data_IF_085742463250
#
_entry.id   IF_085742463250
#
_cell.length_a   1.000
_cell.length_b   1.000
_cell.length_c   1.000
_cell.angle_alpha   90.00
_cell.angle_beta   90.00
_cell.angle_gamma   90.00
#
_symmetry.space_group_name_H-M   'P 1'
#
loop_
_entity.id
_entity.type
_entity.pdbx_description
1 polymer ?
#
# COMPACT_ATOMS: atom_id res chain seq x y z
N UNK A 1 9.82 -16.78 23.98
CA UNK A 1 11.08 -16.19 22.63
C UNK A 1 10.70 -15.57 21.92
N UNK A 2 11.38 -14.34 22.23
CA UNK A 2 11.50 -13.28 21.34
C UNK A 2 12.28 -13.28 20.51
N UNK A 3 11.44 -13.95 18.89
CA UNK A 3 11.94 -13.89 17.67
C UNK A 3 11.76 -12.57 17.05
N UNK A 4 13.14 -11.61 16.85
CA UNK A 4 13.39 -10.52 15.88
C UNK A 4 13.08 -11.01 14.50
N UNK A 5 12.02 -9.80 14.07
CA UNK A 5 11.89 -9.93 12.79
C UNK A 5 12.81 -9.57 11.97
N UNK A 6 14.06 -10.11 12.64
CA UNK A 6 15.20 -10.74 11.71
C UNK A 6 15.25 -12.10 11.50
N UNK A 7 15.03 -12.44 12.22
CA UNK A 7 15.00 -14.33 12.34
C UNK A 7 13.74 -14.93 11.10
N UNK A 8 12.72 -14.47 10.44
CA UNK A 8 11.69 -14.61 9.71
C UNK A 8 12.00 -13.77 8.35
N UNK A 9 12.99 -12.80 8.10
CA UNK A 9 12.96 -12.06 7.21
C UNK A 9 14.70 -12.81 6.52
N UNK A 10 15.73 -13.25 7.28
CA UNK A 10 16.74 -13.25 7.54
C UNK A 10 17.70 -14.68 6.33
N UNK A 11 16.47 -15.07 6.18
CA UNK A 11 16.56 -16.98 5.09
C UNK A 11 16.04 -16.19 3.82
N UNK A 12 15.61 -15.27 3.73
CA UNK A 12 14.95 -14.92 2.38
C UNK A 12 15.56 -13.28 1.82
N UNK A 13 16.20 -12.87 2.45
CA UNK A 13 16.80 -11.34 2.26
C UNK A 13 17.85 -11.14 1.65
N UNK A 14 19.00 -11.02 0.66
CA UNK A 14 20.31 -10.44 0.50
C UNK A 14 20.43 -9.48 1.28
N UNK A 15 22.00 -9.23 2.16
CA UNK A 15 22.24 -8.55 2.74
C UNK A 15 21.93 -6.90 1.83
N UNK A 16 21.98 -6.93 0.71
CA UNK A 16 22.23 -5.70 -0.51
C UNK A 16 20.90 -5.08 -0.38
N UNK A 17 19.65 -5.68 -0.04
CA UNK A 17 18.51 -4.98 0.21
C UNK A 17 18.54 -4.07 1.34
N UNK A 18 19.04 -4.36 2.14
CA UNK A 18 19.79 -3.77 3.73
C UNK A 18 20.49 -2.45 3.46
N UNK A 19 21.37 -2.53 2.93
CA UNK A 19 22.25 -1.48 2.41
C UNK A 19 21.77 -0.57 1.34
N UNK A 20 20.66 -1.01 0.36
CA UNK A 20 20.01 0.13 -0.48
C UNK A 20 19.06 0.68 -0.21
N UNK A 21 18.51 0.27 1.34
CA UNK A 21 17.43 1.53 2.20
C UNK A 21 18.05 2.53 2.49
N UNK A 22 19.68 2.49 3.39
CA UNK A 22 20.26 3.11 3.61
C UNK A 22 20.81 4.26 2.85
N UNK A 23 20.21 4.69 1.51
CA UNK A 23 20.94 5.34 1.06
C UNK A 23 20.19 6.48 -0.20
N UNK A 24 18.71 6.62 0.39
CA UNK A 24 17.80 7.09 -0.23
C UNK A 24 17.31 8.59 0.09
N UNK A 25 17.45 9.83 -0.68
CA UNK A 25 17.20 10.98 -0.06
C UNK A 25 15.51 11.43 0.52
N UNK A 26 15.52 12.14 1.43
CA UNK A 26 13.65 12.30 1.63
C UNK A 26 12.98 12.62 0.70
N UNK A 27 11.50 12.22 0.41
CA UNK A 27 10.84 12.99 -0.08
C UNK A 27 10.22 14.87 0.24
N UNK A 28 10.74 15.55 -0.50
CA UNK A 28 10.67 17.00 -0.38
C UNK A 28 9.48 17.17 -0.64
N UNK A 29 8.86 17.75 0.86
CA UNK A 29 7.58 18.41 0.91
C UNK A 29 8.08 19.99 0.42
N UNK A 30 7.00 21.03 0.21
CA UNK A 30 7.08 22.50 -0.86
C UNK A 30 7.48 23.19 0.36
N UNK A 31 8.52 24.21 -0.06
CA UNK A 31 9.45 25.22 1.19
C UNK A 31 7.92 25.85 1.17
N UNK A 32 8.06 26.26 3.29
CA UNK A 32 7.41 27.21 3.70
C UNK A 32 8.67 28.47 3.79
N UNK A 33 8.56 29.06 3.23
CA UNK A 33 10.12 30.31 3.48
C UNK A 33 8.79 31.01 5.08
N UNK A 34 10.09 31.68 5.88
CA UNK A 34 9.76 31.95 7.13
C UNK A 34 11.18 32.33 8.15
N UNK A 35 11.90 33.26 7.56
CA UNK A 35 12.82 33.95 8.30
C UNK A 35 12.69 34.07 10.23
N UNK A 36 13.56 34.00 10.81
CA UNK A 36 13.51 34.85 12.28
C UNK A 36 14.50 34.23 13.69
N UNK A 37 15.88 34.50 13.08
CA UNK A 37 16.62 34.86 14.01
C UNK A 37 16.53 34.86 15.96
N UNK A 38 17.34 34.06 16.68
CA UNK A 38 16.42 34.36 18.32
C UNK A 38 18.10 33.53 18.95
N UNK A 39 18.67 33.87 19.28
CA UNK A 39 20.25 33.36 20.03
C UNK A 39 19.17 33.87 20.94
N UNK A 40 19.42 33.25 22.27
CA UNK A 40 19.95 33.30 24.03
C UNK A 40 18.96 32.33 24.67
N UNK A 41 19.74 32.30 26.48
CA UNK A 41 20.18 30.53 26.83
C UNK A 41 19.59 30.31 28.04
N UNK A 42 19.31 28.58 27.96
CA UNK A 42 20.30 28.47 28.92
C UNK A 42 19.38 28.18 30.56
N UNK A 43 18.90 27.26 31.10
CA UNK A 43 18.71 27.35 32.67
C UNK A 43 17.89 25.37 33.02
N UNK A 44 18.82 24.80 33.94
CA UNK A 44 18.79 24.02 34.78
C UNK A 44 17.56 23.12 35.16
N UNK A 45 17.52 21.58 35.00
CA UNK A 45 17.43 20.62 36.34
C UNK A 45 16.47 20.90 37.36
N UNK A 46 15.52 19.94 37.09
CA UNK A 46 14.91 19.29 38.47
C UNK A 46 13.78 18.47 38.02
N UNK A 47 13.64 16.72 37.98
CA UNK A 47 13.41 15.77 38.80
C UNK A 47 12.71 16.41 40.00
N UNK A 48 11.16 15.68 39.76
CA UNK A 48 10.18 15.10 40.53
C UNK A 48 9.02 14.27 40.00
N UNK A 49 9.13 13.04 40.48
CA UNK A 49 7.89 12.04 40.13
C UNK A 49 6.75 12.30 40.80
N UNK A 50 5.76 11.98 40.19
CA UNK A 50 4.69 11.65 40.62
C UNK A 50 3.48 10.58 39.80
N UNK A 51 3.59 9.58 40.26
CA UNK A 51 2.42 8.45 39.59
C UNK A 51 0.87 9.47 40.52
N UNK A 52 0.24 8.77 39.22
CA UNK A 52 -1.72 8.99 39.66
C UNK A 52 -2.13 8.04 38.96
N UNK A 53 -2.36 6.82 39.45
CA UNK A 53 -3.45 5.74 38.95
C UNK A 53 -4.61 6.44 38.89
N UNK A 54 -5.29 6.88 38.01
CA UNK A 54 -6.65 7.34 38.07
C UNK A 54 -7.76 5.98 37.18
N UNK A 55 -8.16 5.24 38.00
CA UNK A 55 -9.16 4.13 37.88
C UNK A 55 -10.48 5.15 37.25
N UNK A 56 -10.46 5.11 35.79
CA UNK A 56 -11.97 6.04 35.46
C UNK A 56 -12.92 4.49 35.76
N UNK A 57 -14.20 4.62 36.42
CA UNK A 57 -15.20 3.93 36.86
C UNK A 57 -16.17 4.22 35.89
N UNK A 58 -16.60 3.40 34.98
CA UNK A 58 -17.98 3.41 34.01
C UNK A 58 -19.01 3.56 34.68
N UNK A 59 -19.65 4.51 34.55
CA UNK A 59 -21.63 4.37 35.06
C UNK A 59 -22.33 4.04 33.59
N UNK A 60 -22.77 2.93 33.68
CA UNK A 60 -24.09 3.31 32.89
C UNK A 60 -25.20 3.73 33.40
N UNK A 61 -26.07 4.25 32.64
CA UNK A 61 -27.56 4.02 33.03
C UNK A 61 -28.27 3.41 32.15
N UNK A 62 -28.99 2.46 32.74
CA UNK A 62 -29.88 1.87 31.61
C UNK A 62 -31.59 2.45 31.56
N UNK A 63 -32.42 2.25 30.76
CA UNK A 63 -33.69 2.14 30.68
C UNK A 63 -34.72 2.69 31.00
N UNK A 64 -35.34 3.11 29.90
CA UNK A 64 -36.67 3.72 30.06
C UNK A 64 -37.53 3.60 28.60
N UNK A 65 -38.31 2.55 28.58
CA UNK A 65 -39.07 2.69 26.93
C UNK A 65 -40.25 3.59 27.47
N UNK A 66 -41.07 3.75 26.85
CA UNK A 66 -42.34 3.72 26.46
C UNK A 66 -43.34 4.71 25.10
N UNK A 67 -43.48 3.63 24.28
CA UNK A 67 -44.96 4.03 23.25
C UNK A 67 -45.36 5.61 23.04
N UNK A 68 -45.47 5.44 21.35
CA UNK A 68 -47.00 5.76 20.81
C UNK A 68 -47.30 7.03 19.98
N UNK A 69 -47.62 7.44 19.26
CA UNK A 69 -49.04 8.19 18.68
C UNK A 69 -48.48 9.78 17.90
N UNK A 70 -48.98 9.50 17.15
CA UNK A 70 -49.57 10.22 16.21
C UNK A 70 -49.49 11.24 15.98
N UNK A 71 -49.91 12.46 14.57
CA UNK A 71 -50.82 13.13 14.08
C UNK A 71 -49.62 14.90 13.63
N UNK A 72 -49.41 14.36 11.71
CA UNK A 72 -49.54 15.21 10.76
C UNK A 72 -50.10 16.81 11.02
N UNK A 73 -49.29 17.30 10.33
CA UNK A 73 -49.87 18.59 9.61
C UNK A 73 -48.33 19.76 10.07
N UNK A 74 -48.39 20.79 8.70
CA UNK A 74 -48.19 21.22 7.92
C UNK A 74 -47.06 21.44 6.72
N UNK A 75 -47.24 21.43 5.66
CA UNK A 75 -46.12 21.92 4.84
C UNK A 75 -46.71 23.43 4.64
N UNK A 76 -45.79 24.68 4.28
CA UNK A 76 -45.70 25.69 3.57
C UNK A 76 -45.84 25.72 1.92
N UNK A 77 -46.39 26.22 0.87
CA UNK A 77 -46.50 26.44 0.07
C UNK A 77 -46.93 27.81 -0.18
N UNK A 78 -46.42 29.28 -0.38
CA UNK A 78 -46.47 29.29 -2.06
C UNK A 78 -46.16 30.71 -2.14
N UNK A 79 -45.43 31.18 -2.94
CA UNK A 79 -45.95 32.20 -4.13
C UNK A 79 -44.87 31.90 -5.28
N UNK A 80 -46.00 31.89 -6.95
CA UNK A 80 -45.28 32.05 -7.69
C UNK A 80 -44.99 33.43 -8.16
N UNK A 81 -44.72 34.00 -9.06
CA UNK A 81 -44.27 34.94 -10.24
C UNK A 81 -43.13 34.79 -11.40
N UNK A 82 -43.44 34.36 -12.57
CA UNK A 82 -42.66 34.39 -13.81
C UNK A 82 -42.45 35.83 -14.38
N UNK A 83 -41.77 35.86 -15.64
CA UNK A 83 -40.52 36.33 -15.88
C UNK A 83 -39.95 37.25 -17.05
N UNK A 84 -38.88 37.86 -16.59
CA UNK A 84 -38.75 39.43 -17.57
C UNK A 84 -37.45 39.91 -17.91
N UNK A 85 -36.83 39.79 -18.46
CA UNK A 85 -35.22 40.58 -19.02
C UNK A 85 -35.73 41.57 -19.95
N UNK A 86 -34.71 41.92 -20.55
CA UNK A 86 -33.30 42.65 -19.64
C UNK A 86 -33.04 44.11 -19.85
N UNK A 87 -31.82 44.50 -19.97
CA UNK A 87 -30.65 45.44 -19.96
C UNK A 87 -30.89 46.93 -18.94
N UNK A 88 -30.20 47.65 -18.44
CA UNK A 88 -28.42 46.82 -18.38
C UNK A 88 -27.91 48.82 -17.70
N UNK A 89 -26.84 48.50 -17.09
CA UNK A 89 -26.38 49.10 -16.26
C UNK A 89 -24.99 49.67 -16.73
N UNK A 90 -25.06 51.12 -16.87
CA UNK A 90 -23.66 51.99 -17.73
C UNK A 90 -22.76 52.35 -16.71
N UNK A 91 -21.23 51.74 -16.81
CA UNK A 91 -20.47 52.91 -17.21
C UNK A 91 -18.99 52.68 -17.93
N UNK A 92 -19.38 53.51 -18.47
CA UNK A 92 -18.28 53.50 -19.83
C UNK A 92 -17.03 54.73 -19.26
N UNK A 93 -15.77 54.41 -19.70
CA UNK A 93 -14.48 54.97 -19.13
C UNK A 93 -14.76 55.82 -20.98
N UNK A 94 -14.11 57.34 -21.00
CA UNK A 94 -14.04 57.94 -21.65
C UNK A 94 -14.18 58.00 -23.71
N UNK A 95 -15.17 59.13 -23.91
CA UNK A 95 -14.65 60.41 -24.61
C UNK A 95 -14.26 59.88 -26.21
N UNK A 96 -15.28 59.91 -27.20
CA UNK A 96 -15.44 60.32 -28.02
C UNK A 96 -14.74 62.15 -28.39
N UNK A 97 -13.76 62.14 -29.47
CA UNK A 97 -13.71 63.28 -30.12
C UNK A 97 -14.31 63.78 -31.30
N UNK A 98 -14.56 64.84 -31.84
CA UNK A 98 -15.88 64.77 -33.01
C UNK A 98 -14.52 65.42 -33.90
N UNK A 99 -14.87 65.20 -35.14
CA UNK A 99 -14.28 65.73 -36.17
C UNK A 99 -15.30 66.63 -37.09
N UNK A 100 -15.13 68.10 -37.26
CA UNK A 100 -15.62 68.46 -38.53
C UNK A 100 -14.96 68.82 -39.67
N UNK A 101 -15.50 69.63 -40.37
CA UNK A 101 -15.09 69.17 -42.03
C UNK A 101 -14.23 70.75 -42.56
N UNK A 102 -13.34 70.62 -43.36
CA UNK A 102 -12.82 70.82 -44.69
C UNK A 102 -12.42 72.49 -44.57
N UNK A 103 -11.51 72.94 -45.34
CA UNK A 103 -11.16 72.58 -46.48
C UNK A 103 -9.82 73.09 -47.27
N UNK A 104 -8.96 73.03 -48.51
CA UNK A 104 -8.22 73.23 -49.18
C UNK A 104 -7.40 73.89 -49.22
N UNK A 105 -5.74 73.34 -49.43
CA UNK A 105 -5.29 73.64 -51.15
C UNK A 105 -4.35 73.01 -51.47
N UNK A 106 -3.56 72.14 -52.56
CA UNK A 106 -3.33 72.06 -53.39
C UNK A 106 -1.45 72.23 -53.05
N UNK A 107 -0.26 71.56 -53.52
CA UNK A 107 -0.41 70.97 -54.86
C UNK A 107 1.10 70.11 -55.15
N UNK A 108 1.13 69.47 -56.06
CA UNK A 108 2.26 68.23 -56.61
C UNK A 108 2.95 67.68 -56.12
N UNK A 109 3.42 66.55 -57.08
CA UNK A 109 4.62 65.83 -57.20
C UNK A 109 4.38 64.34 -56.87
N UNK A 110 3.40 63.28 -57.07
CA UNK A 110 4.24 62.22 -58.29
C UNK A 110 5.72 62.21 -58.67
N UNK A 111 5.49 60.62 -58.68
CA UNK A 111 6.67 60.66 -59.29
C UNK A 111 6.75 59.05 -57.70
N UNK A 112 6.48 58.11 -58.29
CA UNK A 112 7.09 56.47 -56.93
C UNK A 112 5.86 56.12 -56.64
N UNK A 113 4.44 55.91 -57.40
CA UNK A 113 3.54 55.01 -57.56
C UNK A 113 4.39 54.08 -58.21
N UNK A 114 5.24 53.27 -58.05
CA UNK A 114 5.80 52.05 -59.04
C UNK A 114 6.52 51.45 -57.37
N UNK A 115 6.71 51.25 -56.62
CA UNK A 115 7.60 50.38 -55.33
C UNK A 115 6.78 49.62 -54.63
N UNK A 116 5.07 49.24 -54.80
CA UNK A 116 4.53 49.07 -53.42
C UNK A 116 3.23 48.17 -53.90
N UNK A 117 3.76 46.79 -54.47
CA UNK A 117 3.62 45.85 -54.96
C UNK A 117 4.30 44.42 -55.23
N UNK A 118 5.34 44.52 -54.20
CA UNK A 118 6.59 43.66 -54.69
C UNK A 118 7.22 43.02 -53.14
N UNK A 119 6.60 43.75 -52.13
CA UNK A 119 7.39 43.45 -50.90
C UNK A 119 6.32 43.02 -49.90
N UNK A 120 5.18 42.47 -49.81
CA UNK A 120 4.16 41.83 -48.99
C UNK A 120 4.31 39.93 -49.62
N UNK A 121 4.96 39.57 -50.44
CA UNK A 121 4.64 38.04 -50.75
C UNK A 121 5.97 37.76 -50.47
N UNK A 122 6.89 38.28 -49.84
CA UNK A 122 8.43 37.77 -49.39
C UNK A 122 8.77 37.25 -47.98
N UNK A 123 7.80 38.16 -47.11
CA UNK A 123 8.34 38.35 -45.62
C UNK A 123 7.36 37.37 -45.00
N UNK A 124 5.96 36.30 -45.51
CA UNK A 124 5.25 35.24 -44.87
C UNK A 124 5.66 33.97 -45.14
N UNK A 125 7.05 33.66 -45.70
CA UNK A 125 7.59 32.59 -45.89
C UNK A 125 8.77 32.54 -44.70
N UNK A 126 9.25 32.76 -44.19
CA UNK A 126 9.71 32.66 -43.13
C UNK A 126 9.36 32.60 -41.32
N UNK A 127 8.27 31.93 -41.30
CA UNK A 127 7.57 31.99 -39.87
C UNK A 127 6.59 30.92 -39.58
N UNK A 128 7.21 29.73 -40.79
CA UNK A 128 6.61 28.24 -40.68
C UNK A 128 7.38 27.36 -41.17
N UNK A 129 8.74 27.67 -40.72
CA UNK A 129 10.18 26.86 -40.60
C UNK A 129 11.01 26.79 -39.19
N UNK A 130 10.48 26.66 -38.13
CA UNK A 130 11.14 26.73 -37.03
C UNK A 130 10.69 25.52 -36.33
N UNK A 131 9.36 24.69 -36.56
CA UNK A 131 8.96 23.37 -36.36
C UNK A 131 9.41 22.29 -36.79
N UNK A 132 10.83 22.28 -36.74
CA UNK A 132 11.58 21.02 -38.09
C UNK A 132 11.11 19.42 -37.77
N UNK A 133 10.42 18.97 -38.93
CA UNK A 133 10.21 17.44 -38.90
C UNK A 133 11.74 16.38 -38.93
N UNK A 134 12.37 17.25 -39.41
CA UNK A 134 13.91 17.20 -38.87
C UNK A 134 14.39 16.36 -37.94
N UNK A 135 14.28 17.18 -36.59
CA UNK A 135 14.60 16.70 -35.37
C UNK A 135 13.94 15.56 -34.83
N UNK A 136 12.45 15.55 -35.26
CA UNK A 136 12.17 14.07 -35.11
C UNK A 136 11.94 13.21 -35.68
N UNK A 137 12.64 13.13 -36.78
CA UNK A 137 13.26 12.00 -37.91
C UNK A 137 14.23 11.52 -37.41
N UNK A 138 15.89 12.78 -37.23
CA UNK A 138 16.76 12.14 -36.19
C UNK A 138 16.86 11.39 -35.20
N UNK A 139 15.16 12.30 -33.95
CA UNK A 139 15.29 10.98 -32.74
C UNK A 139 15.37 9.62 -33.19
N UNK A 140 14.35 9.53 -34.08
CA UNK A 140 13.83 8.49 -34.62
C UNK A 140 14.70 7.02 -35.04
N UNK A 141 15.42 8.02 -36.06
CA UNK A 141 16.99 7.15 -36.43
C UNK A 141 17.72 6.69 -35.28
N UNK A 142 18.22 8.26 -34.39
CA UNK A 142 18.62 7.42 -32.89
C UNK A 142 18.18 6.70 -32.45
N UNK A 143 17.08 6.33 -32.02
CA UNK A 143 16.37 4.86 -31.51
C UNK A 143 16.21 3.55 -32.56
N UNK A 144 16.18 3.57 -33.33
CA UNK A 144 15.98 2.92 -34.43
C UNK A 144 17.46 2.15 -34.74
N UNK A 145 18.66 3.14 -34.47
CA UNK A 145 19.70 2.56 -34.57
C UNK A 145 20.10 2.22 -33.41
N UNK A 146 19.93 2.25 -32.06
CA UNK A 146 19.88 1.81 -30.99
C UNK A 146 19.40 -0.03 -30.88
N UNK A 147 18.50 0.61 -31.61
CA UNK A 147 17.09 -0.55 -31.56
C UNK A 147 18.01 -2.15 -32.35
N UNK A 148 18.26 -1.72 -33.59
CA UNK A 148 19.64 -2.55 -34.36
C UNK A 148 20.76 -2.84 -33.64
N UNK A 149 21.67 -1.90 -32.88
CA UNK A 149 22.70 -2.16 -32.20
C UNK A 149 22.08 -3.53 -31.02
N UNK A 150 20.80 -3.23 -30.22
CA UNK A 150 20.61 -4.31 -29.75
C UNK A 150 20.06 -5.55 -30.04
N UNK A 151 19.86 -5.58 -31.11
CA UNK A 151 19.34 -6.70 -32.01
C UNK A 151 20.65 -7.70 -32.34
N UNK A 152 21.62 -6.55 -32.82
CA UNK A 152 22.63 -7.54 -33.06
C UNK A 152 23.82 -7.43 -31.74
N UNK A 153 23.52 -7.03 -30.67
CA UNK A 153 24.20 -7.67 -29.35
C UNK A 153 23.16 -9.09 -28.72
N UNK A 154 22.11 -9.04 -29.09
CA UNK A 154 21.48 -10.52 -28.50
C UNK A 154 21.86 -11.23 -29.38
N UNK A 155 22.15 -11.11 -31.04
CA UNK A 155 22.96 -12.36 -31.56
C UNK A 155 24.15 -12.58 -31.75
N UNK A 156 25.27 -11.38 -31.08
CA UNK A 156 26.63 -12.06 -31.04
C UNK A 156 26.50 -12.85 -29.34
N UNK A 157 25.64 -12.38 -28.22
CA UNK A 157 25.75 -12.57 -27.03
C UNK A 157 24.37 -13.17 -26.29
N UNK A 158 24.08 -14.22 -27.13
CA UNK A 158 22.17 -14.89 -26.33
C UNK A 158 22.02 -15.06 -24.93
N UNK A 159 23.14 -15.42 -24.05
CA UNK A 159 23.18 -15.45 -22.65
C UNK A 159 23.39 -14.73 -22.00
N UNK A 160 24.56 -13.19 -22.21
CA UNK A 160 24.36 -12.20 -21.51
C UNK A 160 23.27 -11.01 -21.96
N UNK A 161 22.88 -11.61 -23.25
CA UNK A 161 21.81 -10.63 -23.58
C UNK A 161 20.02 -11.01 -22.76
N UNK A 162 20.02 -12.81 -22.95
CA UNK A 162 18.74 -13.56 -21.84
C UNK A 162 19.24 -13.02 -20.62
N UNK A 163 20.20 -12.82 -20.24
CA UNK A 163 19.97 -12.68 -18.15
C UNK A 163 19.63 -11.11 -17.93
N UNK A 164 20.13 -9.97 -18.83
CA UNK A 164 19.72 -8.87 -18.62
C UNK A 164 18.05 -8.68 -19.12
N UNK A 165 17.89 -9.36 -20.04
CA UNK A 165 16.36 -9.48 -20.82
C UNK A 165 15.63 -9.82 -19.02
N UNK A 166 16.20 -11.31 -18.42
CA UNK A 166 15.42 -11.28 -17.63
C UNK A 166 15.24 -10.57 -16.59
N UNK A 167 16.45 -9.98 -15.87
CA UNK A 167 17.05 -8.95 -14.71
C UNK A 167 15.91 -7.69 -15.26
N UNK A 168 15.47 -6.96 -16.13
CA UNK A 168 14.55 -6.00 -16.73
C UNK A 168 13.21 -6.44 -17.06
N UNK A 169 12.89 -7.97 -17.16
CA UNK A 169 11.59 -8.36 -17.04
C UNK A 169 11.17 -8.86 -15.58
N UNK A 170 12.37 -8.88 -14.85
CA UNK A 170 11.90 -9.63 -13.59
C UNK A 170 11.43 -7.68 -12.64
N UNK A 171 12.18 -6.90 -13.05
CA UNK A 171 12.23 -5.74 -12.11
C UNK A 171 10.89 -4.49 -12.61
N UNK A 172 10.19 -5.20 -13.77
CA UNK A 172 9.14 -4.58 -14.52
C UNK A 172 7.78 -5.30 -14.06
N UNK A 173 8.46 -6.53 -13.91
CA UNK A 173 7.09 -7.50 -13.12
C UNK A 173 6.96 -7.59 -11.45
N UNK A 174 8.50 -6.78 -10.65
CA UNK A 174 8.07 -6.52 -9.44
C UNK A 174 7.43 -5.26 -9.25
N UNK A 175 7.89 -4.22 -10.57
CA UNK A 175 7.39 -2.65 -10.07
C UNK A 175 5.64 -2.83 -10.17
N UNK A 176 5.12 -3.75 -11.40
CA UNK A 176 3.76 -4.01 -11.64
C UNK A 176 3.00 -4.20 -10.74
N UNK A 177 3.69 -5.37 -9.60
CA UNK A 177 3.22 -6.23 -8.91
C UNK A 177 3.64 -5.27 -7.14
N UNK A 178 3.83 -4.19 -7.14
CA UNK A 178 4.09 -3.61 -5.82
C UNK A 178 2.84 -3.56 -5.21
N UNK A 179 2.45 -3.75 -4.19
CA UNK A 179 1.16 -3.55 -3.49
C UNK A 179 1.04 -2.09 -3.05
N UNK A 180 0.25 -1.71 -2.62
CA UNK A 180 -0.32 -0.58 -2.35
C UNK A 180 -1.02 -0.27 -0.93
N UNK A 181 -1.01 0.72 -0.76
CA UNK A 181 -2.07 0.90 0.90
C UNK A 181 -3.16 0.71 0.67
N UNK A 182 -3.82 0.60 0.05
CA UNK A 182 -4.77 -0.35 -0.18
C UNK A 182 -5.32 -1.88 -0.18
N UNK A 183 -4.20 -2.51 -1.05
CA UNK A 183 -3.75 -3.62 -0.82
C UNK A 183 -3.62 -4.19 0.74
N UNK A 184 -2.88 -3.32 1.55
CA UNK A 184 -2.58 -4.01 2.76
C UNK A 184 -3.82 -3.88 3.61
N UNK A 185 -4.37 -2.44 3.45
CA UNK A 185 -5.94 -2.28 4.51
C UNK A 185 -7.12 -3.84 3.92
N UNK A 186 -6.84 -4.28 2.62
CA UNK A 186 -7.78 -5.53 2.37
C UNK A 186 -7.18 -6.54 2.82
N UNK A 187 -5.89 -6.82 2.90
CA UNK A 187 -5.16 -8.29 3.30
C UNK A 187 -5.72 -8.12 5.16
N UNK A 188 -5.16 -7.01 5.50
CA UNK A 188 -5.54 -6.53 7.08
C UNK A 188 -6.78 -6.89 7.42
N UNK A 189 -7.86 -6.26 6.67
CA UNK A 189 -9.49 -6.42 7.48
C UNK A 189 -9.62 -7.95 6.97
N UNK A 190 -9.13 -8.76 5.67
CA UNK A 190 -9.39 -10.08 5.62
C UNK A 190 -8.55 -11.10 6.73
N UNK A 191 -7.68 -10.75 7.02
CA UNK A 191 -6.76 -11.32 8.28
C UNK A 191 -7.79 -11.20 9.59
N UNK A 192 -8.31 -9.90 9.57
CA UNK A 192 -8.96 -10.07 11.33
C UNK A 192 -10.94 -10.71 10.65
N UNK A 193 -11.15 -10.81 9.75
CA UNK A 193 -12.47 -11.83 9.32
C UNK A 193 -12.38 -13.12 9.55
N UNK A 194 -11.47 -13.64 8.87
CA UNK A 194 -10.76 -15.00 8.99
C UNK A 194 -10.62 -15.64 10.76
N UNK A 195 -10.02 -14.14 11.41
CA UNK A 195 -9.90 -14.98 13.06
C UNK A 195 -10.77 -14.53 13.62
N UNK A 196 -12.02 -13.84 13.20
CA UNK A 196 -13.39 -14.02 13.56
C UNK A 196 -14.49 -15.14 13.08
N UNK A 197 -13.82 -15.50 12.55
CA UNK A 197 -14.65 -16.84 12.43
C UNK A 197 -14.27 -18.26 13.38
N UNK A 198 -12.92 -18.01 13.52
CA UNK A 198 -12.35 -18.91 14.04
C UNK A 198 -13.07 -18.32 15.89
N UNK A 199 -13.13 -19.53 16.32
CA UNK A 199 -13.22 -19.46 18.33
C UNK A 199 -11.92 -19.05 19.01
N UNK A 200 -12.24 -18.18 20.17
CA UNK A 200 -10.83 -17.96 20.66
C UNK A 200 -9.90 -19.14 21.69
N UNK A 201 -10.66 -20.04 21.64
CA UNK A 201 -9.81 -21.63 21.90
C UNK A 201 -9.04 -22.33 21.15
N UNK A 202 -9.14 -21.95 19.62
CA UNK A 202 -8.66 -22.83 18.56
C UNK A 202 -7.67 -21.84 17.38
N UNK A 203 -8.19 -20.56 17.80
CA UNK A 203 -7.23 -19.71 17.34
C UNK A 203 -5.82 -19.62 17.67
N UNK A 204 -4.57 -19.11 17.09
CA UNK A 204 -3.10 -18.79 17.26
C UNK A 204 -3.23 -17.17 17.91
N UNK A 205 -2.44 -17.10 19.40
CA UNK A 205 -2.75 -16.06 20.03
C UNK A 205 -1.63 -15.00 19.43
N UNK A 206 -0.40 -15.44 18.54
CA UNK A 206 0.49 -15.22 17.77
C UNK A 206 0.00 -14.11 16.56
N UNK A 207 -1.19 -14.09 16.02
CA UNK A 207 -1.33 -14.14 14.85
C UNK A 207 -2.99 -13.26 15.38
N UNK A 208 -3.51 -13.50 16.26
CA UNK A 208 -4.39 -12.50 16.91
C UNK A 208 -4.07 -11.20 17.16
N UNK A 209 -2.93 -11.12 18.47
CA UNK A 209 -1.98 -9.80 18.98
C UNK A 209 -1.41 -9.18 17.92
N UNK A 210 -0.95 -9.73 16.81
CA UNK A 210 -0.41 -9.37 15.60
C UNK A 210 -1.39 -8.25 14.82
N UNK A 211 -2.51 -8.99 14.67
CA UNK A 211 -3.53 -8.41 13.65
C UNK A 211 -3.95 -7.44 14.47
N UNK A 212 -4.23 -8.15 15.87
CA UNK A 212 -5.25 -6.61 17.11
C UNK A 212 -4.20 -5.33 17.03
N UNK A 213 -3.18 -5.52 17.16
CA UNK A 213 -1.98 -4.25 16.99
C UNK A 213 -1.80 -3.96 15.78
N UNK A 214 -2.04 -3.97 14.72
CA UNK A 214 -1.91 -3.64 13.06
C UNK A 214 -3.22 -2.96 13.60
N UNK A 215 -4.38 -3.19 13.96
CA UNK A 215 -5.81 -2.43 13.90
C UNK A 215 -5.84 -1.22 14.75
N UNK A 216 -4.81 -1.17 15.89
CA UNK A 216 -4.67 -0.86 16.55
C UNK A 216 -4.17 0.44 16.03
N UNK A 217 -2.53 0.34 15.60
CA UNK A 217 -2.07 1.35 14.95
C UNK A 217 -2.80 1.86 13.70
N UNK A 218 -3.62 1.20 12.75
CA UNK A 218 -4.58 1.90 11.91
C UNK A 218 -5.79 2.69 12.42
N UNK A 219 -6.17 2.70 13.49
CA UNK A 219 -7.32 3.09 14.08
C UNK A 219 -6.62 5.03 14.80
N UNK A 220 -5.18 4.37 15.05
CA UNK A 220 -4.35 5.64 15.49
C UNK A 220 -4.30 6.62 14.26
N UNK A 221 -4.05 6.01 13.02
CA UNK A 221 -3.71 7.21 11.83
C UNK A 221 -2.12 6.97 11.89
N UNK A 222 -1.29 5.89 12.87
CA UNK A 222 0.44 5.69 13.00
C UNK A 222 0.84 4.97 11.89
N UNK A 223 0.13 4.19 11.03
CA UNK A 223 0.44 3.22 10.34
C UNK A 223 0.62 3.87 8.73
N UNK A 224 2.21 3.84 8.06
CA UNK A 224 2.29 4.38 6.76
C UNK A 224 3.16 3.12 6.29
N UNK A 225 2.57 3.44 5.11
CA UNK A 225 2.78 2.24 3.47
C UNK A 225 4.12 3.42 2.51
N UNK A 226 4.94 2.77 3.07
CA UNK A 226 5.85 3.49 1.61
C UNK A 226 6.27 2.48 0.50
N UNK A 227 5.65 2.85 -0.74
CA UNK A 227 5.76 2.14 -1.99
C UNK A 227 7.20 2.82 -2.25
N UNK A 228 8.09 1.66 -2.77
CA UNK A 228 9.44 2.09 -3.43
C UNK A 228 9.31 1.23 -4.83
N UNK A 229 10.19 1.18 -5.39
CA UNK A 229 9.56 0.88 -7.15
C UNK A 229 9.13 -0.90 -7.26
N UNK A 230 10.28 -1.62 -6.54
CA UNK A 230 10.15 -3.52 -6.74
C UNK A 230 9.14 -3.83 -5.17
N UNK A 231 9.56 -2.81 -4.17
CA UNK A 231 8.38 -3.45 -3.07
C UNK A 231 8.22 -2.37 -2.12
N UNK A 232 7.29 -2.81 -1.39
CA UNK A 232 6.80 -1.72 -0.45
C UNK A 232 7.21 -2.11 1.07
N UNK A 233 7.28 -0.81 1.53
CA UNK A 233 7.64 -1.13 3.30
C UNK A 233 6.22 -0.87 4.35
N UNK A 234 5.55 -1.27 5.16
CA UNK A 234 4.70 -1.16 6.24
C UNK A 234 5.90 -0.70 7.49
N UNK A 235 5.61 0.53 7.90
CA UNK A 235 5.83 1.26 9.01
C UNK A 235 4.68 1.86 9.98
N UNK A 236 5.79 1.76 11.87
CA UNK A 236 5.05 2.42 12.19
C UNK A 236 5.67 4.44 12.62
N UNK A 237 4.82 4.74 12.14
CA UNK A 237 5.00 6.54 12.65
C UNK A 237 4.54 6.76 14.34
N UNK A 238 5.48 7.51 14.86
CA UNK A 238 5.35 7.87 16.04
C UNK A 238 3.70 8.94 16.28
N UNK A 239 3.12 9.10 15.32
CA UNK A 239 2.28 10.51 15.55
C UNK A 239 1.37 9.87 14.24
N UNK A 240 0.16 10.66 14.12
CA UNK A 240 -0.69 10.81 13.08
C UNK A 240 -0.21 11.85 11.97
N UNK A 241 -0.26 11.50 10.93
CA UNK A 241 -0.16 12.63 9.94
C UNK A 241 -0.81 13.96 9.96
N UNK A 242 -2.64 13.97 10.50
CA UNK A 242 -3.31 14.75 11.08
C UNK A 242 -3.00 15.54 12.46
N UNK A 243 -1.60 14.88 13.16
CA UNK A 243 -1.55 15.51 14.30
C UNK A 243 -0.45 16.82 14.43
N UNK A 244 -1.82 18.16 14.91
CA UNK A 244 -0.51 19.68 14.80
C UNK A 244 0.17 19.43 16.28
N UNK A 245 0.73 18.69 16.88
CA UNK A 245 1.21 18.62 17.79
C UNK A 245 2.62 19.36 17.80
N UNK A 246 3.57 19.93 18.33
CA UNK A 246 4.74 20.58 18.44
C UNK A 246 5.51 19.45 18.40
N UNK A 247 5.85 18.21 18.84
CA UNK A 247 6.12 17.42 19.39
C UNK A 247 6.65 16.00 17.63
N UNK A 248 5.34 16.42 16.94
CA UNK A 248 5.24 15.76 15.25
C UNK A 248 6.08 16.81 14.87
N UNK A 249 5.87 18.00 14.91
CA UNK A 249 6.44 18.49 14.05
C UNK A 249 8.33 19.19 13.98
N UNK A 250 8.76 19.06 15.27
CA UNK A 250 10.42 19.39 15.88
C UNK A 250 10.92 18.22 14.94
N UNK A 251 12.04 18.84 14.10
CA UNK A 251 13.22 18.04 13.61
C UNK A 251 14.01 16.85 14.53
N UNK A 252 13.98 17.74 15.91
CA UNK A 252 15.21 16.97 16.63
C UNK A 252 14.17 15.79 17.64
N UNK A 253 12.98 15.67 17.28
CA UNK A 253 12.49 14.60 18.42
C UNK A 253 12.39 13.98 17.37
N UNK A 254 12.31 13.58 16.23
CA UNK A 254 11.94 12.98 14.90
C UNK A 254 12.71 11.55 14.96
N UNK A 255 12.33 10.19 15.01
CA UNK A 255 13.07 9.08 15.15
C UNK A 255 14.51 9.10 14.23
N UNK A 256 15.87 8.73 14.69
CA UNK A 256 16.82 8.72 14.34
C UNK A 256 16.84 7.56 12.82
N UNK A 257 17.27 7.44 12.02
CA UNK A 257 17.85 6.66 10.84
C UNK A 257 18.29 5.14 11.59
N UNK A 258 18.39 4.71 12.96
CA UNK A 258 19.40 4.30 13.69
C UNK A 258 18.65 3.03 14.21
N UNK A 259 17.39 4.04 14.88
CA UNK A 259 15.74 3.29 15.29
C UNK A 259 14.84 2.99 14.08
N UNK A 260 15.08 3.47 12.68
CA UNK A 260 13.64 3.03 11.64
C UNK A 260 13.89 1.67 11.45
N UNK A 261 14.70 0.74 11.69
CA UNK A 261 14.57 -0.51 11.50
C UNK A 261 13.89 -1.42 12.22
N UNK A 262 13.94 -1.12 13.46
CA UNK A 262 12.90 -1.17 14.71
C UNK A 262 11.29 -0.97 14.40
N UNK A 263 10.85 0.61 13.70
CA UNK A 263 9.68 0.49 13.50
C UNK A 263 8.85 -0.34 12.42
N UNK A 264 9.98 -0.92 11.60
CA UNK A 264 9.42 -1.58 9.95
C UNK A 264 8.26 -2.89 11.17
N UNK A 265 7.00 -3.11 10.61
CA UNK A 265 6.05 -3.78 10.82
C UNK A 265 6.07 -5.19 9.80
N UNK A 266 6.03 -4.53 8.30
CA UNK A 266 5.61 -5.81 6.84
C UNK A 266 6.61 -5.00 6.10
N UNK A 267 6.48 -6.26 5.09
CA UNK A 267 7.17 -6.11 3.76
C UNK A 267 6.20 -6.44 2.63
N UNK A 268 6.24 -5.48 1.71
CA UNK A 268 5.35 -5.84 0.86
C UNK A 268 6.01 -6.08 -0.43
N UNK A 269 5.80 -7.22 -1.33
CA UNK A 269 6.54 -7.89 -2.19
C UNK A 269 6.08 -9.06 -3.35
N UNK A 270 6.12 -8.84 -4.10
CA UNK A 270 4.79 -9.51 -5.42
C UNK A 270 3.48 -9.31 -5.00
N UNK A 271 2.83 -8.41 -4.72
CA UNK A 271 1.44 -8.76 -4.75
C UNK A 271 0.52 -8.95 -3.44
N UNK A 272 1.69 -9.12 -1.72
CA UNK A 272 1.72 -10.00 -0.89
C UNK A 272 2.53 -9.52 0.42
N UNK A 273 1.33 -9.08 1.48
CA UNK A 273 2.47 -9.09 2.39
C UNK A 273 2.63 -10.14 3.32
N UNK A 274 4.23 -10.11 3.58
CA UNK A 274 4.99 -11.51 3.80
C UNK A 274 4.68 -11.39 5.49
N UNK A 275 4.67 -10.46 6.08
CA UNK A 275 5.10 -11.22 7.37
C UNK A 275 3.41 -11.03 7.92
N UNK A 276 2.52 -10.34 7.55
CA UNK A 276 0.87 -10.82 7.63
C UNK A 276 0.45 -11.86 7.03
N UNK A 277 0.83 -12.44 6.27
CA UNK A 277 0.48 -13.84 5.10
C UNK A 277 0.99 -14.85 6.26
N UNK A 278 2.35 -15.00 6.41
CA UNK A 278 3.13 -15.30 7.25
C UNK A 278 2.62 -15.66 8.78
N UNK A 279 2.28 -14.68 9.44
CA UNK A 279 1.71 -14.88 10.67
C UNK A 279 0.28 -15.46 10.68
N UNK A 280 -0.34 -15.21 9.34
CA UNK A 280 -1.81 -15.74 8.99
C UNK A 280 -1.76 -17.41 8.54
N UNK A 281 -0.63 -17.85 8.10
CA UNK A 281 -0.67 -18.87 7.54
C UNK A 281 -1.16 -20.09 8.82
N UNK A 282 -0.62 -20.00 10.01
CA UNK A 282 -1.33 -21.29 10.83
C UNK A 282 -2.56 -20.86 11.49
N UNK A 283 -2.81 -19.87 11.52
CA UNK A 283 -3.59 -19.25 12.29
C UNK A 283 -4.82 -19.67 13.17
N UNK A 284 -5.37 -21.05 12.95
CA UNK A 284 -5.93 -21.84 12.81
C UNK A 284 -5.48 -22.73 14.17
N UNK A 285 -3.91 -23.10 14.08
CA UNK A 285 -3.46 -23.98 15.21
C UNK A 285 -3.16 -23.16 16.69
N UNK A 286 -3.72 -23.29 17.47
CA UNK A 286 -3.07 -23.11 19.29
C UNK A 286 -2.21 -23.68 19.56
N UNK A 287 -0.90 -23.02 19.68
CA UNK A 287 -0.15 -24.06 20.40
C UNK A 287 -0.27 -23.56 21.70
N UNK A 288 -1.06 -23.09 22.43
CA UNK A 288 -0.93 -23.07 24.00
C UNK A 288 -2.01 -24.52 24.10
N UNK A 289 -2.75 -25.20 23.41
CA UNK A 289 -3.02 -26.42 23.95
C UNK A 289 -2.53 -27.09 24.22
N UNK A 290 -1.27 -27.68 22.81
CA UNK A 290 -0.38 -28.38 22.80
C UNK A 290 0.56 -28.46 23.59
N UNK A 291 0.82 -27.73 24.61
CA UNK A 291 2.12 -27.23 25.55
C UNK A 291 2.29 -28.27 26.29
N UNK A 292 1.66 -29.19 26.59
CA UNK A 292 1.22 -30.22 27.51
C UNK A 292 1.64 -31.75 27.11
N UNK A 293 1.72 -32.07 25.83
CA UNK A 293 2.21 -32.86 24.91
C UNK A 293 4.38 -33.33 24.83
N UNK A 294 4.24 -34.30 24.86
CA UNK A 294 5.88 -34.94 24.14
C UNK A 294 6.10 -34.14 23.17
N UNK A 295 7.26 -33.51 23.18
CA UNK A 295 8.09 -33.33 22.11
C UNK A 295 7.67 -33.88 20.45
N UNK A 296 7.86 -35.20 20.51
CA UNK A 296 7.95 -36.08 19.42
C UNK A 296 6.24 -36.18 19.01
N UNK A 297 5.12 -35.28 19.77
CA UNK A 297 3.60 -35.22 19.44
C UNK A 297 3.58 -33.79 18.82
N UNK A 298 4.53 -32.84 19.14
CA UNK A 298 4.37 -31.53 18.58
C UNK A 298 4.62 -31.11 17.18
N UNK A 299 5.49 -31.98 16.69
CA UNK A 299 6.17 -31.97 15.36
C UNK A 299 5.04 -32.87 14.72
N UNK A 300 4.80 -31.91 13.89
CA UNK A 300 3.86 -32.45 12.55
C UNK A 300 4.71 -32.62 10.95
N UNK A 301 4.80 -33.31 10.77
CA UNK A 301 5.27 -33.84 9.62
C UNK A 301 4.64 -33.13 8.37
N UNK A 302 5.33 -33.07 7.17
CA UNK A 302 4.34 -32.68 6.20
C UNK A 302 3.55 -34.06 5.24
N UNK A 303 4.20 -35.14 5.62
CA UNK A 303 3.39 -36.82 5.37
C UNK A 303 2.34 -36.77 6.19
N UNK A 304 2.53 -36.15 7.54
CA UNK A 304 1.47 -36.02 8.51
C UNK A 304 0.09 -35.42 8.04
N UNK A 305 0.04 -34.78 7.62
CA UNK A 305 -0.97 -34.28 7.14
C UNK A 305 -1.89 -34.52 5.71
N UNK A 306 -1.16 -35.41 5.44
CA UNK A 306 -1.72 -35.92 3.99
C UNK A 306 -2.68 -37.50 4.23
N UNK A 307 -3.43 -37.59 4.20
CA UNK A 307 -4.67 -38.87 4.73
C UNK A 307 -4.22 -40.05 3.63
N UNK A 308 -3.73 -39.94 2.79
CA UNK A 308 -3.24 -41.17 1.74
C UNK A 308 -3.17 -42.01 2.32
N UNK A 309 -1.94 -42.48 3.51
CA UNK A 309 -1.27 -43.35 3.94
C UNK A 309 -2.31 -43.99 5.34
N UNK A 310 -3.05 -42.92 6.54
CA UNK A 310 -4.07 -43.62 6.87
C UNK A 310 -4.97 -43.77 6.74
N UNK A 311 -5.76 -43.40 5.08
CA UNK A 311 -6.96 -44.33 4.74
C UNK A 311 -6.75 -45.90 4.41
N UNK A 312 -5.43 -45.95 3.38
CA UNK A 312 -4.92 -47.60 3.66
C UNK A 312 -4.62 -48.02 4.49
N UNK A 313 -4.28 -47.29 5.58
CA UNK A 313 -3.84 -48.59 7.01
C UNK A 313 -5.23 -48.47 7.35
N UNK A 314 -6.40 -47.87 7.67
CA UNK A 314 -7.86 -48.33 7.93
C UNK A 314 -8.32 -49.19 6.86
N UNK A 315 -8.09 -49.34 5.91
CA UNK A 315 -8.56 -50.49 4.98
C UNK A 315 -8.13 -51.74 5.12
N UNK A 316 -7.08 -51.42 5.73
CA UNK A 316 -6.37 -52.93 5.88
C UNK A 316 -6.54 -53.88 7.26
N UNK A 317 -7.32 -52.74 8.09
CA UNK A 317 -7.74 -52.94 9.17
C UNK A 317 -8.98 -54.31 9.03
N UNK A 318 -9.56 -54.40 7.64
CA UNK A 318 -10.72 -54.93 7.21
C UNK A 318 -10.22 -56.46 6.38
N UNK A 319 -9.24 -56.31 6.56
CA UNK A 319 -8.51 -57.74 6.03
C UNK A 319 -8.84 -58.36 6.96
N UNK A 320 -9.35 -59.46 6.03
CA UNK A 320 -9.67 -61.04 7.33
C UNK A 320 -8.49 -61.47 7.59
N UNK A 321 -8.05 -61.80 8.91
CA UNK A 321 -7.17 -62.76 9.59
C UNK A 321 -7.24 -64.71 8.98
N UNK A 322 -6.17 -64.62 7.76
CA UNK A 322 -6.15 -65.86 7.43
C UNK A 322 -4.90 -66.90 8.85
N UNK A 323 -6.01 -67.51 9.27
CA UNK A 323 -5.68 -68.78 10.66
C UNK A 323 -4.79 -69.83 9.59
N UNK A 324 -3.95 -70.54 10.31
CA UNK A 324 -3.61 -71.93 9.45
C UNK A 324 -4.25 -72.77 9.65
N UNK A 325 -4.27 -74.10 9.42
CA UNK A 325 -4.97 -74.83 9.54
C UNK A 325 -4.72 -75.59 10.99
N UNK A 326 -3.16 -75.57 11.27
CA UNK A 326 -3.12 -75.98 12.73
C UNK A 326 -3.76 -75.18 13.61
N UNK A 327 -4.02 -74.08 13.64
CA UNK A 327 -4.80 -73.37 14.67
C UNK A 327 -6.06 -73.22 14.42
N UNK A 328 -6.34 -73.60 13.47
CA UNK A 328 -7.72 -73.86 13.49
C UNK A 328 -8.22 -75.49 14.35
N UNK A 329 -7.37 -76.43 13.89
CA UNK A 329 -7.67 -77.48 14.41
C UNK A 329 -7.09 -77.59 16.65
N UNK A 330 -6.18 -76.24 16.78
CA UNK A 330 -6.10 -75.95 18.00
C UNK A 330 -7.45 -75.65 18.50
N UNK A 331 -7.95 -74.50 18.35
CA UNK A 331 -8.89 -74.07 18.57
C UNK A 331 -10.24 -74.92 18.85
N UNK A 332 -10.44 -75.45 17.71
CA UNK A 332 -11.60 -77.09 17.78
C UNK A 332 -11.43 -78.11 19.00
N UNK A 333 -10.12 -77.97 19.09
CA UNK A 333 -9.74 -79.36 20.49
C UNK A 333 -9.69 -78.39 21.77
N UNK A 334 -9.62 -77.04 21.71
CA UNK A 334 -9.72 -76.06 23.22
C UNK A 334 -11.33 -76.22 23.40
N UNK A 335 -12.09 -75.57 22.16
CA UNK A 335 -13.53 -75.67 22.25
C UNK A 335 -14.43 -76.99 22.62
N UNK A 336 -13.49 -78.32 22.26
CA UNK A 336 -14.38 -79.37 22.55
C UNK A 336 -14.05 -79.85 23.99
N UNK A 337 -12.49 -79.36 24.53
CA UNK A 337 -11.93 -79.70 26.18
C UNK A 337 -13.29 -78.98 26.81
N UNK A 338 -13.67 -77.66 26.57
CA UNK A 338 -14.22 -76.77 27.72
C UNK A 338 -15.74 -77.75 27.47
N UNK A 339 -16.98 -77.69 26.29
CA UNK A 339 -17.84 -78.50 26.69
C UNK A 339 -18.08 -79.80 26.95
N UNK A 340 -17.08 -80.54 27.53
CA UNK A 340 -16.72 -81.79 28.17
C UNK A 340 -16.43 -81.56 29.90
N UNK A 341 -16.00 -80.62 30.42
CA UNK A 341 -16.20 -79.90 31.74
C UNK A 341 -17.26 -79.55 32.69
#
# INVERSE_FOLDING_TARGET
MKGSLVDVVGDSLSPAVFSFIQRFPQPSLPGGGGGGEGEGPAHRQAAEGLSTTRTIRCRHPSTRGSSSTGCAGRPLQFRHGTPGSPFPCPRCGYWRRGKAGLPRRRRNLDVRARFFRGRIYSGLRTFTNSCEPSWWKSLLHDYAEACREVAQGIRQRPGKAGLYLSLLAGAVGCSLRNPSEASFDSSLLEASGTLLLLSPWTRSSSSERHTQRLMVLRNRGQLRVQSLVFFSLLYEAPYDAGADLYQAHCKYLKPRWTDFPSQILDVGFWGRWWVLHSKMQDSDINNEEFQYLPEHLKTISFNDLHSETNEKLFDEKYKAVILTEEQIQQADREDQGQLHS
#
